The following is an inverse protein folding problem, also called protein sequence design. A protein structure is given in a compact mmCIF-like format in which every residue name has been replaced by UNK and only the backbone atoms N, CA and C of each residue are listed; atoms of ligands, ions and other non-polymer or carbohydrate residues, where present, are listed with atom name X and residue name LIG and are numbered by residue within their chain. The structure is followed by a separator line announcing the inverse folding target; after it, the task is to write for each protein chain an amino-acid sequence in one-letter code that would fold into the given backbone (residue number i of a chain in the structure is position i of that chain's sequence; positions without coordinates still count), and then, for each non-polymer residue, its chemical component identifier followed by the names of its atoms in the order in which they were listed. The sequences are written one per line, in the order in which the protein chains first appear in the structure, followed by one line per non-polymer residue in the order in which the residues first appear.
data_IF_383480740950
#
_entry.id   IF_383480740950
#
_cell.length_a   1.000
_cell.length_b   1.000
_cell.length_c   1.000
_cell.angle_alpha   90.00
_cell.angle_beta   90.00
_cell.angle_gamma   90.00
#
_symmetry.space_group_name_H-M   'P 1'
#
loop_
_entity.id
_entity.type
_entity.pdbx_description
1 polymer ?
#
# COMPACT_ATOMS: atom_id res chain seq x y z
N UNK A 1 -3.11 -26.99 11.04
CA UNK A 1 -3.29 -26.08 12.48
C UNK A 1 -1.97 -24.94 11.92
N UNK A 2 -2.76 -23.67 11.62
CA UNK A 2 -2.06 -22.92 11.25
C UNK A 2 -1.32 -21.67 12.09
N UNK A 3 -0.09 -22.42 11.96
CA UNK A 3 1.38 -21.45 12.72
C UNK A 3 0.84 -20.11 12.95
N UNK A 4 0.24 -19.86 14.17
CA UNK A 4 0.17 -18.28 14.71
C UNK A 4 1.37 -17.23 14.46
N UNK A 5 0.98 -16.92 12.91
CA UNK A 5 1.80 -15.66 12.93
C UNK A 5 2.50 -14.90 13.79
N UNK A 6 4.03 -15.78 14.54
CA UNK A 6 4.43 -14.54 15.88
C UNK A 6 5.42 -13.59 15.64
N UNK A 7 4.63 -12.29 15.68
CA UNK A 7 5.03 -10.72 15.60
C UNK A 7 6.90 -10.95 16.20
N UNK A 8 7.10 -10.18 15.61
CA UNK A 8 9.09 -10.00 15.71
C UNK A 8 9.60 -9.44 17.47
N UNK A 9 8.12 -8.71 18.02
CA UNK A 9 8.33 -8.41 19.48
C UNK A 9 8.16 -9.64 20.27
N UNK A 10 6.78 -10.55 19.89
CA UNK A 10 7.07 -11.82 20.60
C UNK A 10 8.18 -13.06 20.20
N UNK A 11 8.91 -12.36 19.69
CA UNK A 11 10.24 -13.49 19.38
C UNK A 11 11.16 -12.66 20.11
N UNK A 12 11.20 -11.46 20.80
CA UNK A 12 12.62 -10.41 21.62
C UNK A 12 11.92 -9.95 22.54
N UNK A 13 11.62 -10.39 23.92
CA UNK A 13 11.09 -10.36 25.11
C UNK A 13 11.27 -8.66 26.05
N UNK A 14 12.66 -8.37 25.39
CA UNK A 14 12.45 -6.47 25.79
C UNK A 14 12.14 -5.60 24.68
N UNK A 15 11.95 -5.78 23.82
CA UNK A 15 11.47 -5.44 22.66
C UNK A 15 9.60 -5.27 23.11
N UNK A 16 9.36 -6.15 23.54
CA UNK A 16 7.67 -6.50 23.82
C UNK A 16 7.06 -5.90 24.88
N UNK A 17 8.34 -5.83 25.90
CA UNK A 17 8.22 -4.59 27.54
C UNK A 17 8.54 -2.87 27.11
N UNK A 18 9.07 -2.47 25.84
CA UNK A 18 9.02 -1.25 25.45
C UNK A 18 7.95 -0.58 24.87
N UNK A 19 7.30 -2.13 24.41
CA UNK A 19 6.49 -1.51 23.05
C UNK A 19 4.95 -2.58 22.96
N UNK A 20 5.10 -1.39 24.43
CA UNK A 20 3.32 -1.05 24.45
C UNK A 20 2.21 -0.60 24.00
N UNK A 21 0.93 -1.84 23.44
CA UNK A 21 -0.10 -1.04 22.41
C UNK A 21 -1.02 -0.20 23.76
N UNK A 22 -0.96 0.99 23.48
CA UNK A 22 -1.96 1.68 24.29
C UNK A 22 -2.83 3.08 23.88
N UNK A 23 -2.62 3.57 22.31
CA UNK A 23 -3.65 4.17 22.23
C UNK A 23 -3.90 3.67 20.54
N UNK A 24 -5.01 4.40 20.40
CA UNK A 24 -5.87 4.38 19.43
C UNK A 24 -5.10 4.11 18.35
N UNK A 25 -5.91 4.20 16.45
CA UNK A 25 -5.14 4.86 15.24
C UNK A 25 -4.87 6.12 15.87
N UNK A 26 -3.44 6.53 15.50
CA UNK A 26 -2.97 7.66 15.19
C UNK A 26 -1.57 8.08 14.15
N UNK A 27 -1.89 9.29 13.66
CA UNK A 27 -1.30 9.66 12.39
C UNK A 27 0.42 9.84 13.04
N UNK A 28 1.33 9.75 12.42
CA UNK A 28 2.12 10.00 12.44
C UNK A 28 3.05 11.50 12.68
N UNK A 29 2.29 12.42 12.89
CA UNK A 29 2.40 13.73 13.13
C UNK A 29 1.96 13.90 14.56
N UNK A 30 1.13 13.03 15.27
CA UNK A 30 0.74 12.84 16.78
C UNK A 30 1.61 11.72 17.18
N UNK A 31 2.57 11.60 17.03
CA UNK A 31 3.75 10.73 17.67
C UNK A 31 4.85 12.28 18.25
N UNK A 32 4.73 11.88 19.53
CA UNK A 32 5.83 12.75 20.25
C UNK A 32 6.90 12.41 19.87
N UNK A 33 8.05 13.56 19.41
CA UNK A 33 9.55 13.33 19.19
C UNK A 33 10.51 11.84 20.01
N UNK A 34 9.75 11.65 21.21
CA UNK A 34 10.54 10.32 21.93
C UNK A 34 9.90 9.14 21.38
N UNK A 35 8.93 9.12 21.12
CA UNK A 35 7.99 8.09 20.21
C UNK A 35 8.77 7.72 19.06
N UNK A 36 8.84 8.76 18.21
CA UNK A 36 9.89 8.81 16.98
C UNK A 36 10.87 8.22 17.40
N UNK A 37 11.91 8.43 18.36
CA UNK A 37 12.92 8.07 18.79
C UNK A 37 12.72 6.65 19.31
N UNK A 38 12.19 6.33 19.75
CA UNK A 38 11.63 5.03 20.36
C UNK A 38 11.39 4.30 18.82
N UNK A 39 10.45 3.98 18.18
CA UNK A 39 10.63 3.26 16.80
C UNK A 39 12.10 3.82 16.20
N UNK A 40 12.69 4.78 15.66
CA UNK A 40 13.36 4.42 15.47
C UNK A 40 14.59 3.84 15.88
N UNK A 41 14.84 3.44 17.13
CA UNK A 41 16.03 2.66 17.59
C UNK A 41 15.29 0.99 17.38
N UNK A 42 13.83 0.81 17.34
CA UNK A 42 13.94 -0.52 16.77
C UNK A 42 13.97 -0.79 15.21
N UNK A 43 13.98 0.43 14.68
CA UNK A 43 14.15 -0.07 13.37
C UNK A 43 15.41 0.50 12.53
N UNK A 44 16.39 1.07 13.38
CA UNK A 44 17.47 1.51 12.66
C UNK A 44 18.55 0.39 12.12
N UNK A 45 18.69 -0.90 12.60
CA UNK A 45 19.27 -1.86 12.01
C UNK A 45 18.87 -2.41 11.07
N UNK A 46 17.57 -2.19 10.44
CA UNK A 46 16.66 -2.36 9.34
C UNK A 46 16.58 -1.55 8.25
N UNK A 47 16.74 -0.03 8.87
CA UNK A 47 17.70 0.85 8.27
C UNK A 47 19.15 0.96 8.01
N UNK A 48 19.78 0.09 8.34
CA UNK A 48 21.16 0.21 8.70
C UNK A 48 22.15 0.26 7.12
N UNK A 49 21.23 -0.03 5.98
CA UNK A 49 22.52 -0.21 4.87
C UNK A 49 22.24 1.34 4.11
N UNK A 50 22.69 2.19 4.48
CA UNK A 50 23.86 3.28 3.99
C UNK A 50 23.09 3.30 2.27
N UNK A 51 23.48 2.01 1.85
CA UNK A 51 22.92 2.46 0.06
C UNK A 51 21.42 2.45 -0.37
N UNK A 52 20.57 2.03 0.37
CA UNK A 52 19.15 2.28 0.31
C UNK A 52 18.94 3.56 0.87
N UNK A 53 19.89 4.10 1.97
CA UNK A 53 19.61 5.18 2.35
C UNK A 53 20.12 6.58 1.41
N UNK A 54 20.54 6.18 0.21
CA UNK A 54 21.61 7.17 -0.43
C UNK A 54 20.10 7.22 -1.67
N UNK A 55 19.66 5.81 -2.08
CA UNK A 55 19.14 5.89 -3.00
C UNK A 55 17.63 7.16 -2.48
N UNK A 56 17.06 6.43 -1.23
CA UNK A 56 15.84 7.35 -1.16
C UNK A 56 15.70 8.63 -0.72
N UNK A 57 16.92 8.70 -0.53
CA UNK A 57 16.80 10.52 -0.38
C UNK A 57 17.29 11.42 -1.63
N UNK A 58 18.31 10.50 -2.67
CA UNK A 58 18.40 10.66 -4.11
C UNK A 58 16.93 11.02 -4.73
N UNK A 59 16.29 9.89 -4.79
CA UNK A 59 14.12 10.16 -5.21
C UNK A 59 13.22 10.77 -4.63
N UNK A 60 13.80 11.15 -3.03
CA UNK A 60 12.82 12.32 -2.33
C UNK A 60 13.26 13.45 -2.73
N UNK A 61 14.39 14.04 -2.77
CA UNK A 61 15.15 15.43 -3.66
C UNK A 61 14.45 15.49 -4.92
N UNK A 62 14.44 14.32 -5.76
CA UNK A 62 14.46 14.45 -7.14
C UNK A 62 13.01 14.75 -7.39
N UNK A 63 11.62 14.02 -6.11
CA UNK A 63 10.66 14.56 -6.17
C UNK A 63 9.78 15.81 -5.94
N UNK A 64 10.66 16.34 -4.94
CA UNK A 64 10.43 17.34 -4.73
C UNK A 64 11.41 18.66 -4.50
N UNK A 65 11.75 18.74 -6.01
CA UNK A 65 13.06 19.88 -6.44
C UNK A 65 12.14 21.16 -5.89
N UNK A 66 11.35 21.63 -5.21
CA UNK A 66 11.25 23.02 -4.97
C UNK A 66 11.36 22.93 -3.18
N UNK A 67 11.63 22.11 -2.75
CA UNK A 67 11.86 21.94 -1.59
C UNK A 67 12.73 21.00 -0.57
N UNK A 68 13.64 20.97 -0.39
CA UNK A 68 14.74 20.02 -0.63
C UNK A 68 14.55 19.57 1.30
N UNK A 69 14.28 18.26 1.31
CA UNK A 69 14.25 17.69 2.36
C UNK A 69 15.85 17.03 3.28
N UNK A 70 16.74 16.45 1.99
CA UNK A 70 17.78 16.65 2.00
C UNK A 70 18.94 17.13 1.53
N UNK A 71 19.02 18.23 3.27
CA UNK A 71 20.15 19.07 3.04
C UNK A 71 21.46 19.21 2.74
N UNK A 72 21.99 18.16 3.49
CA UNK A 72 23.70 17.88 3.80
C UNK A 72 23.58 16.65 2.47
N UNK A 73 22.58 15.86 1.87
CA UNK A 73 22.94 15.61 0.56
C UNK A 73 23.40 16.10 -0.62
N UNK A 74 22.23 17.64 -0.63
CA UNK A 74 22.72 18.11 -1.41
C UNK A 74 24.12 19.38 -1.22
N UNK A 75 24.39 19.22 -0.71
CA UNK A 75 25.54 19.82 0.25
C UNK A 75 27.00 18.66 -0.92
N UNK A 76 27.00 17.57 -0.21
CA UNK A 76 27.56 16.55 -0.57
C UNK A 76 26.80 15.36 -0.80
N UNK A 77 26.71 14.79 -1.97
CA UNK A 77 25.95 13.49 -2.20
C UNK A 77 26.40 12.01 -2.21
N UNK A 78 26.75 12.03 -0.54
CA UNK A 78 27.90 11.07 0.16
C UNK A 78 26.84 9.64 1.02
N UNK A 79 26.67 8.63 1.27
CA UNK A 79 26.22 8.02 1.67
C UNK A 79 26.32 8.01 2.96
N UNK A 80 27.27 9.29 3.49
CA UNK A 80 27.02 9.16 5.35
C UNK A 80 25.55 10.84 5.11
N UNK A 81 25.90 11.69 4.21
CA UNK A 81 25.22 12.61 4.10
C UNK A 81 23.72 12.18 4.02
N UNK A 82 23.10 11.38 3.12
CA UNK A 82 22.32 10.67 3.03
C UNK A 82 21.45 10.14 4.38
N UNK A 83 22.73 9.69 5.04
CA UNK A 83 22.49 8.82 6.05
C UNK A 83 21.89 10.03 7.47
N UNK A 84 22.39 10.53 7.57
CA UNK A 84 22.27 12.08 8.28
C UNK A 84 20.49 12.26 8.21
N UNK A 85 20.79 13.11 6.78
CA UNK A 85 19.13 13.70 5.74
C UNK A 85 17.85 12.37 6.17
N UNK A 86 18.37 11.02 5.67
CA UNK A 86 17.54 10.08 6.48
C UNK A 86 16.81 10.27 7.80
N UNK A 87 17.60 10.15 8.97
CA UNK A 87 17.04 10.27 10.14
C UNK A 87 16.98 11.57 10.85
N UNK A 88 17.02 12.36 10.06
CA UNK A 88 16.77 13.76 10.21
C UNK A 88 15.07 14.00 10.17
N UNK A 89 14.92 13.45 8.71
CA UNK A 89 13.36 13.45 8.11
C UNK A 89 12.58 12.42 8.93
N UNK A 90 12.82 11.27 9.10
CA UNK A 90 12.14 10.41 10.25
C UNK A 90 11.96 11.13 11.63
N UNK A 91 12.86 11.30 11.94
CA UNK A 91 12.82 12.32 13.64
C UNK A 91 12.12 13.57 13.68
N UNK A 92 12.52 14.26 12.49
CA UNK A 92 12.03 15.78 12.72
C UNK A 92 11.34 16.89 11.77
N UNK A 93 11.07 15.74 10.90
CA UNK A 93 9.66 16.72 10.11
C UNK A 93 8.52 16.47 10.80
N UNK A 94 8.76 17.87 11.54
CA UNK A 94 7.25 18.37 11.67
C UNK A 94 6.14 18.48 10.15
N UNK A 95 4.75 18.11 10.87
CA UNK A 95 3.61 18.07 9.84
C UNK A 95 4.42 17.45 7.83
N UNK A 96 4.84 16.63 8.59
CA UNK A 96 5.27 15.51 7.69
C UNK A 96 5.21 14.39 6.99
N UNK A 97 4.21 14.23 7.97
CA UNK A 97 3.76 12.43 8.02
C UNK A 97 3.78 11.51 6.09
N UNK A 98 3.34 12.82 5.29
CA UNK A 98 3.42 12.53 3.81
C UNK A 98 4.87 12.35 3.28
N UNK A 99 5.70 13.30 3.97
CA UNK A 99 7.20 13.07 3.55
C UNK A 99 7.93 11.61 3.97
N UNK A 100 7.49 11.26 5.34
CA UNK A 100 8.19 10.27 6.24
C UNK A 100 7.42 8.99 5.54
N UNK A 101 6.01 9.11 4.99
CA UNK A 101 5.40 7.62 4.47
C UNK A 101 6.29 7.80 2.97
N UNK A 102 6.02 8.30 2.94
CA UNK A 102 7.22 8.79 1.37
C UNK A 102 8.71 8.32 1.61
N UNK A 103 9.59 8.37 2.46
CA UNK A 103 11.12 8.17 2.47
C UNK A 103 10.98 6.88 2.89
N UNK A 104 9.63 5.97 3.53
CA UNK A 104 9.68 4.96 3.85
C UNK A 104 9.23 4.03 2.84
N UNK A 105 8.35 4.89 1.88
CA UNK A 105 8.22 3.98 0.36
C UNK A 105 9.48 3.94 -0.21
N UNK A 106 10.11 4.98 -0.40
CA UNK A 106 11.64 5.11 -1.24
C UNK A 106 12.46 3.61 -0.40
N UNK A 107 12.71 4.00 0.26
CA UNK A 107 13.61 2.96 1.63
C UNK A 107 13.12 1.50 0.71
N UNK A 108 11.62 1.36 0.53
CA UNK A 108 11.15 -0.19 0.52
C UNK A 108 11.23 -0.57 -0.89
N UNK A 109 11.41 0.60 -1.70
CA UNK A 109 11.67 0.23 -3.15
C UNK A 109 13.18 -0.28 -3.45
N UNK A 110 14.09 0.74 -2.49
CA UNK A 110 15.19 -0.15 -2.86
C UNK A 110 15.51 -1.12 -2.05
N UNK A 111 14.88 -1.52 -1.16
CA UNK A 111 14.93 -3.22 -0.31
C UNK A 111 14.24 -4.35 -1.28
N UNK A 112 13.47 -3.79 -1.89
CA UNK A 112 13.02 -4.44 -3.53
C UNK A 112 14.36 -4.98 -4.22
N UNK A 113 14.77 -3.66 -5.03
CA UNK A 113 15.66 -3.95 -5.87
C UNK A 113 17.33 -4.46 -5.73
N UNK A 114 17.10 -4.45 -4.21
CA UNK A 114 18.50 -5.44 -3.84
C UNK A 114 18.51 -7.16 -4.02
N UNK A 115 16.81 -7.36 -4.55
CA UNK A 115 16.85 -8.82 -5.10
C UNK A 115 16.94 -8.78 -5.87
N UNK A 116 18.08 -9.21 -6.77
CA UNK A 116 18.30 -9.48 -7.74
C UNK A 116 18.82 -10.70 -8.62
N UNK A 117 18.93 -11.64 -7.85
CA UNK A 117 19.30 -13.07 -8.23
C UNK A 117 17.96 -13.64 -8.66
N UNK A 118 17.90 -14.30 -9.98
CA UNK A 118 16.88 -15.16 -10.22
C UNK A 118 16.72 -16.67 -9.71
N UNK A 119 15.91 -17.26 -9.34
CA UNK A 119 15.72 -18.43 -8.95
C UNK A 119 15.22 -19.38 -10.50
N UNK A 120 16.25 -20.61 -10.19
CA UNK A 120 16.09 -21.41 -11.43
C UNK A 120 15.07 -22.28 -11.35
N UNK A 121 14.17 -22.71 -12.37
CA UNK A 121 12.98 -23.18 -12.47
C UNK A 121 13.45 -24.43 -12.25
N UNK A 122 12.62 -26.19 -11.48
CA UNK A 122 12.88 -27.04 -11.05
C UNK A 122 12.45 -27.38 -12.43
N UNK A 123 13.26 -28.97 -12.62
CA UNK A 123 12.06 -29.90 -13.39
C UNK A 123 11.38 -30.82 -13.28
N UNK A 124 10.76 -30.60 -12.00
CA UNK A 124 9.36 -31.08 -11.43
C UNK A 124 8.90 -29.99 -11.17
N UNK A 125 8.78 -28.85 -11.35
CA UNK A 125 7.94 -27.49 -11.07
C UNK A 125 7.46 -27.22 -12.67
N UNK A 126 6.17 -27.23 -12.14
CA UNK A 126 4.49 -26.48 -13.02
C UNK A 126 5.43 -24.60 -13.38
N UNK A 127 4.57 -24.41 -14.51
CA UNK A 127 4.88 -22.95 -14.89
C UNK A 127 4.39 -21.77 -13.34
N UNK A 128 2.96 -22.63 -13.28
CA UNK A 128 2.14 -21.72 -12.05
C UNK A 128 2.92 -21.85 -10.98
N UNK A 129 3.55 -22.91 -10.73
CA UNK A 129 4.26 -23.15 -9.26
C UNK A 129 5.67 -22.41 -9.40
N UNK A 130 6.16 -22.29 -10.57
CA UNK A 130 7.34 -21.25 -10.74
C UNK A 130 7.47 -19.96 -10.56
N UNK A 131 6.39 -19.43 -11.07
CA UNK A 131 5.60 -18.05 -11.34
C UNK A 131 5.14 -17.37 -9.46
N UNK A 132 4.52 -18.76 -8.97
CA UNK A 132 4.36 -18.11 -7.73
C UNK A 132 5.79 -18.28 -6.89
N UNK A 133 6.67 -19.32 -6.50
CA UNK A 133 7.62 -19.21 -6.12
C UNK A 133 8.53 -17.91 -6.21
N UNK A 134 8.82 -17.67 -7.37
CA UNK A 134 9.53 -16.70 -8.06
C UNK A 134 8.70 -15.25 -7.63
N UNK A 135 7.57 -15.33 -7.31
CA UNK A 135 6.97 -14.00 -6.96
C UNK A 135 7.59 -13.93 -5.50
N UNK A 136 6.93 -14.97 -4.57
CA UNK A 136 7.77 -14.94 -3.22
C UNK A 136 8.90 -14.46 -3.03
N UNK A 137 10.27 -15.40 -3.75
CA UNK A 137 11.24 -14.82 -3.66
C UNK A 137 12.17 -13.28 -4.19
N UNK A 138 11.44 -12.93 -4.59
CA UNK A 138 11.24 -11.34 -5.48
C UNK A 138 10.62 -10.46 -4.10
N UNK A 139 9.51 -10.72 -3.29
CA UNK A 139 9.07 -10.11 -2.22
C UNK A 139 10.16 -10.58 -0.50
N UNK A 140 10.68 -11.65 -0.47
CA UNK A 140 11.31 -12.23 0.22
C UNK A 140 11.42 -11.22 1.51
N UNK A 141 12.92 -10.38 0.74
CA UNK A 141 13.58 -9.57 1.85
C UNK A 141 12.29 -8.26 2.06
N UNK A 142 11.45 -7.83 0.93
CA UNK A 142 10.63 -6.62 1.65
C UNK A 142 9.32 -7.03 2.64
N UNK A 143 8.96 -8.12 2.05
CA UNK A 143 7.98 -8.59 3.09
C UNK A 143 9.02 -9.07 4.55
N UNK A 144 10.04 -9.79 5.02
CA UNK A 144 10.69 -9.59 6.12
C UNK A 144 10.85 -8.32 6.61
N UNK A 145 11.11 -6.64 5.72
CA UNK A 145 11.10 -5.64 6.54
C UNK A 145 9.84 -5.09 6.84
N UNK A 146 8.99 -5.33 5.76
CA UNK A 146 7.50 -4.88 6.27
C UNK A 146 7.39 -5.33 7.55
N UNK A 147 7.12 -6.96 7.88
CA UNK A 147 6.55 -7.63 8.51
C UNK A 147 6.97 -6.61 9.98
N UNK A 148 8.64 -6.23 9.84
CA UNK A 148 9.44 -6.00 11.13
C UNK A 148 8.89 -4.27 11.31
N UNK A 149 8.69 -3.31 10.34
CA UNK A 149 8.23 -2.13 9.86
C UNK A 149 6.12 -1.80 10.43
N UNK A 150 5.68 -3.03 10.23
CA UNK A 150 4.28 -3.18 10.63
C UNK A 150 4.00 -3.64 12.31
N UNK A 151 5.24 -4.59 12.60
CA UNK A 151 5.20 -4.73 14.10
C UNK A 151 5.28 -3.74 15.20
N UNK A 152 6.18 -3.16 14.37
CA UNK A 152 6.41 -1.78 15.51
C UNK A 152 5.79 -0.94 15.20
N UNK A 153 4.95 -0.26 14.04
CA UNK A 153 3.84 0.46 13.71
C UNK A 153 2.41 -0.19 14.71
N UNK A 154 2.25 -1.25 14.87
CA UNK A 154 1.42 -1.70 15.55
C UNK A 154 1.01 -1.17 16.80
N UNK A 155 2.33 -1.48 17.90
CA UNK A 155 2.80 -0.98 18.98
C UNK A 155 2.59 0.42 19.42
N UNK A 156 2.81 0.97 18.01
CA UNK A 156 2.77 3.05 17.95
C UNK A 156 1.21 2.81 17.93
N UNK A 157 0.25 2.62 17.23
CA UNK A 157 -0.95 2.75 16.97
C UNK A 157 -0.81 3.19 15.89
N UNK A 158 0.26 3.32 14.82
CA UNK A 158 0.36 4.06 13.94
C UNK A 158 -0.68 3.50 12.63
N UNK A 159 -1.41 4.72 12.20
CA UNK A 159 -2.46 4.09 11.32
C UNK A 159 -2.47 3.73 9.73
N UNK A 160 -1.26 3.00 9.47
CA UNK A 160 -1.27 2.44 8.22
C UNK A 160 -0.61 1.39 8.45
N UNK A 161 -0.20 0.56 7.40
CA UNK A 161 0.32 -0.83 7.51
C UNK A 161 1.03 -0.96 5.70
N UNK A 162 2.46 -1.76 5.93
CA UNK A 162 3.20 -1.54 4.94
C UNK A 162 2.72 -2.91 4.43
N UNK A 163 2.59 -3.02 2.86
CA UNK A 163 2.08 -3.97 1.77
C UNK A 163 2.96 -3.86 0.44
N UNK A 164 2.97 -5.29 -0.09
CA UNK A 164 3.52 -4.90 -1.15
C UNK A 164 3.13 -4.12 -2.39
N UNK A 165 2.04 -3.20 -2.28
CA UNK A 165 1.73 -2.32 -2.88
C UNK A 165 1.88 -1.36 -2.40
N UNK A 166 2.14 -0.86 -1.52
CA UNK A 166 2.98 0.83 -0.77
C UNK A 166 1.88 0.39 0.71
N UNK A 167 2.14 1.50 1.45
CA UNK A 167 1.68 1.88 2.79
C UNK A 167 -0.12 2.49 2.23
N UNK A 168 -0.71 1.41 3.17
CA UNK A 168 -2.36 1.78 3.28
C UNK A 168 -2.73 2.30 4.80
N UNK A 169 -3.99 2.65 4.55
CA UNK A 169 -4.65 3.00 5.58
C UNK A 169 -4.71 1.54 6.47
N UNK A 170 -4.64 1.68 8.34
CA UNK A 170 -5.03 0.76 8.88
C UNK A 170 -6.31 0.35 9.38
N UNK A 171 -7.39 -0.49 8.95
CA UNK A 171 -8.16 -1.07 8.69
C UNK A 171 -8.50 -2.31 9.94
N UNK A 172 -9.31 -2.40 10.96
CA UNK A 172 -9.06 -3.24 11.69
C UNK A 172 -8.60 -4.60 10.59
N UNK A 173 -7.69 -5.58 12.25
CA UNK A 173 -6.98 -6.24 11.61
C UNK A 173 -7.68 -7.66 10.88
N UNK A 174 -8.83 -7.77 11.14
CA UNK A 174 -9.88 -8.51 10.65
C UNK A 174 -9.77 -8.24 8.87
N UNK A 175 -10.27 -7.15 8.79
CA UNK A 175 -10.24 -6.69 7.50
C UNK A 175 -8.75 -6.54 6.70
N UNK A 176 -7.74 -5.95 7.46
CA UNK A 176 -6.17 -6.26 6.89
C UNK A 176 -6.00 -7.80 6.73
N UNK A 177 -6.29 -9.17 7.72
CA UNK A 177 -5.70 -10.08 6.94
C UNK A 177 -7.18 -11.00 5.76
N UNK A 178 -7.88 -10.38 6.30
CA UNK A 178 -8.95 -11.52 5.04
C UNK A 178 -9.14 -10.92 4.04
N UNK A 179 -9.54 -9.39 3.95
CA UNK A 179 -9.58 -8.49 2.41
C UNK A 179 -8.14 -8.11 1.69
N UNK A 180 -7.51 -7.72 2.59
CA UNK A 180 -6.12 -6.47 1.67
C UNK A 180 -5.03 -7.22 1.39
N UNK A 181 -4.65 -7.90 2.28
CA UNK A 181 -3.57 -8.72 1.98
C UNK A 181 -3.90 -10.07 1.22
N UNK A 182 -4.96 -10.61 1.16
CA UNK A 182 -4.99 -11.54 -0.13
C UNK A 182 -5.45 -10.95 -1.38
N UNK A 183 -6.10 -9.87 -1.34
CA UNK A 183 -6.36 -8.97 -2.27
C UNK A 183 -5.05 -8.55 -3.24
N UNK A 184 -4.30 -7.76 -2.31
CA UNK A 184 -2.54 -7.39 -3.03
C UNK A 184 -1.74 -8.14 -3.36
N UNK A 185 -2.14 -9.42 -2.57
CA UNK A 185 -1.39 -10.77 -2.65
C UNK A 185 -1.43 -11.30 -4.42
N UNK A 186 -3.15 -11.09 -4.91
CA UNK A 186 -3.13 -11.99 -5.79
C UNK A 186 -2.64 -10.67 -6.98
N UNK A 187 -2.72 -9.50 -7.05
CA UNK A 187 -2.59 -8.46 -7.82
C UNK A 187 -1.59 -8.33 -7.78
N UNK A 188 -0.74 -8.78 -7.10
CA UNK A 188 1.28 -8.59 -7.28
C UNK A 188 1.51 -8.93 -8.34
N UNK A 189 0.90 -10.20 -9.32
CA UNK A 189 0.87 -10.96 -10.66
C UNK A 189 1.63 -9.51 -11.85
N UNK A 190 2.52 -9.67 -12.62
CA UNK A 190 2.68 -8.59 -13.69
C UNK A 190 1.44 -8.60 -14.43
N UNK A 191 0.52 -9.42 -14.66
CA UNK A 191 -0.67 -9.17 -15.32
C UNK A 191 -1.31 -8.07 -14.40
N UNK A 192 -1.63 -7.89 -13.20
CA UNK A 192 -2.23 -6.79 -12.97
C UNK A 192 -1.62 -5.59 -12.52
N UNK A 193 -0.17 -4.97 -12.92
CA UNK A 193 0.51 -4.12 -12.58
C UNK A 193 -0.25 -2.62 -12.84
N UNK A 194 -1.27 -2.85 -14.06
CA UNK A 194 -2.42 -1.09 -14.22
C UNK A 194 -3.05 -1.03 -12.90
N UNK A 195 -3.57 -2.55 -12.47
CA UNK A 195 -4.42 -2.30 -11.28
C UNK A 195 -3.64 -1.69 -9.56
N UNK A 196 -2.80 -2.33 -10.25
CA UNK A 196 -1.70 -2.09 -8.67
C UNK A 196 -0.95 -0.23 -8.82
N UNK A 197 -1.54 -0.28 -10.06
CA UNK A 197 -0.73 1.61 -10.17
C UNK A 197 -2.05 2.41 -9.72
N UNK A 198 -3.29 2.09 -10.02
CA UNK A 198 -4.02 2.76 -9.39
C UNK A 198 -4.37 2.71 -8.14
N UNK A 199 -4.46 1.76 -7.67
CA UNK A 199 -4.70 1.37 -6.33
C UNK A 199 -3.19 2.29 -5.59
N UNK A 200 -2.15 2.13 -5.91
CA UNK A 200 -1.33 2.82 -5.41
C UNK A 200 -1.41 4.49 -5.15
N UNK A 201 -1.68 4.96 -6.49
CA UNK A 201 -2.38 6.14 -6.34
C UNK A 201 -3.35 6.92 -5.50
N UNK A 202 -4.23 5.62 -5.82
CA UNK A 202 -5.13 5.67 -4.46
C UNK A 202 -4.51 5.79 -2.80
N UNK A 203 -3.84 4.93 -3.06
CA UNK A 203 -3.26 5.03 -1.32
C UNK A 203 -2.47 6.34 -1.10
N UNK A 204 -1.60 6.51 -1.99
CA UNK A 204 -0.71 7.60 -1.98
C UNK A 204 -1.59 9.19 -1.70
N UNK A 205 -2.69 9.11 -2.79
CA UNK A 205 -3.34 10.27 -2.52
C UNK A 205 -4.10 10.25 -1.20
N UNK A 206 -4.66 9.36 -0.51
CA UNK A 206 -5.25 9.66 0.53
C UNK A 206 -4.22 9.71 1.90
N UNK A 207 -3.16 9.67 1.57
CA UNK A 207 -2.11 9.92 2.51
C UNK A 207 -1.71 11.25 2.69
N UNK A 208 -2.14 11.95 1.51
CA UNK A 208 -1.76 13.37 1.36
C UNK A 208 -2.70 14.74 2.82
N UNK A 209 -3.54 13.85 3.13
CA UNK A 209 -4.92 14.28 3.85
C UNK A 209 -4.92 15.63 3.84
N UNK A 210 -5.19 15.88 2.26
CA UNK A 210 -6.34 17.42 2.15
C UNK A 210 -7.50 17.09 1.51
N UNK A 211 -8.18 17.91 0.93
CA UNK A 211 -9.23 17.70 -0.29
C UNK A 211 -9.41 17.03 -1.07
N UNK A 212 -8.46 17.32 -2.15
CA UNK A 212 -7.88 17.16 -3.32
C UNK A 212 -7.29 15.65 -3.39
N UNK A 213 -6.44 15.39 -2.34
CA UNK A 213 -5.94 13.72 -2.25
C UNK A 213 -6.93 12.77 -1.99
N UNK A 214 -8.16 12.96 -1.06
CA UNK A 214 -9.08 12.30 -0.93
C UNK A 214 -10.21 12.67 -2.31
N UNK A 215 -10.33 13.56 -3.13
CA UNK A 215 -11.17 13.32 -4.57
C UNK A 215 -10.38 12.33 -4.74
N UNK A 216 -8.93 12.23 -5.10
CA UNK A 216 -7.74 11.74 -5.93
C UNK A 216 -8.09 9.94 -5.47
N UNK A 217 -7.79 9.94 -4.07
CA UNK A 217 -8.41 8.71 -3.92
C UNK A 217 -9.66 7.61 -4.00
N UNK A 218 -10.58 8.45 -4.20
CA UNK A 218 -12.00 7.96 -4.51
C UNK A 218 -11.67 7.60 -6.42
N UNK A 219 -11.40 8.66 -7.21
CA UNK A 219 -10.82 8.46 -8.51
C UNK A 219 -10.37 7.05 -8.85
N UNK A 220 -9.27 7.44 -8.33
CA UNK A 220 -8.24 6.50 -8.19
C UNK A 220 -9.04 4.92 -7.80
N UNK A 221 -9.52 4.68 -6.85
CA UNK A 221 -10.32 3.68 -6.15
C UNK A 221 -11.14 2.77 -6.96
N UNK A 222 -11.99 3.64 -7.68
CA UNK A 222 -12.55 3.07 -8.65
C UNK A 222 -12.66 3.11 -10.05
N UNK A 223 -11.43 4.03 -10.34
CA UNK A 223 -10.35 3.58 -11.92
C UNK A 223 -9.96 2.29 -10.97
N UNK A 224 -9.41 1.53 -10.39
CA UNK A 224 -8.93 0.53 -10.53
C UNK A 224 -9.57 -0.80 -10.36
N UNK A 225 -11.02 -0.89 -10.26
CA UNK A 225 -11.95 -1.99 -10.23
C UNK A 225 -12.27 -1.73 -11.76
N UNK A 226 -12.06 -0.62 -12.62
CA UNK A 226 -12.26 -1.15 -13.96
C UNK A 226 -11.89 -1.08 -14.97
N UNK A 227 -10.11 -1.13 -14.38
CA UNK A 227 -8.91 -2.08 -14.75
C UNK A 227 -9.22 -2.95 -14.28
N UNK A 228 -9.43 -3.44 -12.98
CA UNK A 228 -9.41 -5.08 -13.10
C UNK A 228 -10.67 -5.65 -14.00
N UNK A 229 -11.46 -5.23 -14.12
CA UNK A 229 -12.64 -5.78 -14.82
C UNK A 229 -12.05 -6.04 -16.47
N UNK A 230 -12.10 -4.68 -16.98
CA UNK A 230 -11.50 -4.78 -18.33
C UNK A 230 -9.81 -5.78 -18.43
N UNK A 231 -9.27 -6.03 -17.98
CA UNK A 231 -8.29 -6.86 -17.67
C UNK A 231 -8.81 -8.61 -18.28
N UNK A 232 -9.91 -8.54 -17.01
CA UNK A 232 -10.52 -10.00 -16.99
C UNK A 232 -11.69 -10.27 -18.43
N UNK A 233 -12.07 -9.05 -19.15
CA UNK A 233 -12.42 -9.56 -20.08
C UNK A 233 -11.68 -9.41 -21.15
N UNK A 234 -10.68 -8.31 -21.33
CA UNK A 234 -10.02 -8.16 -22.47
C UNK A 234 -8.44 -8.68 -22.62
N UNK A 235 -8.21 -8.90 -21.33
CA UNK A 235 -6.45 -9.15 -21.25
C UNK A 235 -6.03 -8.25 -21.11
N UNK A 236 -6.53 -6.68 -20.91
CA UNK A 236 -5.70 -5.41 -21.24
C UNK A 236 -6.83 -4.48 -20.45
N UNK A 237 -6.43 -3.22 -20.44
CA UNK A 237 -7.00 -2.00 -20.09
C UNK A 237 -7.59 -1.11 -21.04
N UNK A 238 -8.47 -0.23 -21.39
CA UNK A 238 -9.56 0.14 -21.98
C UNK A 238 -10.30 1.21 -21.50
N UNK A 239 -11.45 1.32 -21.99
CA UNK A 239 -12.55 2.75 -22.51
C UNK A 239 -13.93 1.68 -22.37
N UNK A 240 -14.57 1.78 -20.86
CA UNK A 240 -15.63 1.38 -20.83
C UNK A 240 -16.23 1.48 -19.35
N UNK A 241 -17.44 2.26 -19.09
CA UNK A 241 -18.13 2.22 -17.74
C UNK A 241 -18.52 0.98 -17.27
N UNK A 242 -18.21 1.40 -15.69
CA UNK A 242 -18.29 0.27 -14.71
C UNK A 242 -19.63 -0.73 -15.08
N UNK A 243 -20.29 -0.34 -15.00
CA UNK A 243 -21.81 -1.26 -15.22
C UNK A 243 -21.81 -2.03 -16.35
N UNK A 244 -20.86 -1.39 -17.28
CA UNK A 244 -20.73 -2.14 -18.90
C UNK A 244 -19.99 -3.78 -18.43
N UNK A 245 -18.99 -3.15 -17.35
CA UNK A 245 -17.94 -4.07 -17.39
C UNK A 245 -18.20 -5.05 -16.21
N UNK A 246 -19.25 -5.18 -15.74
CA UNK A 246 -19.71 -5.49 -14.57
C UNK A 246 -21.25 -6.67 -15.32
N UNK A 247 -21.64 -6.34 -16.67
CA UNK A 247 -22.63 -6.84 -16.91
C UNK A 247 -22.07 -8.01 -17.78
N UNK A 248 -20.66 -7.86 -18.55
CA UNK A 248 -20.07 -8.22 -19.75
C UNK A 248 -19.24 -9.63 -19.05
N UNK A 249 -18.35 -8.80 -17.76
CA UNK A 249 -17.78 -9.91 -17.06
C UNK A 249 -19.00 -10.83 -16.54
N UNK A 250 -19.77 -10.67 -15.81
CA UNK A 250 -20.90 -11.70 -15.70
C UNK A 250 -21.16 -12.75 -16.79
N UNK A 251 -21.75 -11.98 -18.21
CA UNK A 251 -21.84 -13.12 -19.09
C UNK A 251 -20.35 -14.10 -19.42
N UNK A 252 -19.42 -13.69 -19.28
CA UNK A 252 -18.24 -14.36 -19.24
C UNK A 252 -18.00 -15.10 -18.72
N UNK A 253 -18.39 -15.52 -17.08
CA UNK A 253 -18.28 -16.22 -15.98
C UNK A 253 -16.97 -15.98 -15.40
N UNK A 254 -16.19 -14.38 -15.35
CA UNK A 254 -14.89 -14.08 -15.21
C UNK A 254 -14.70 -13.50 -13.59
N UNK A 255 -16.50 -13.41 -13.48
CA UNK A 255 -17.07 -12.90 -12.26
C UNK A 255 -18.12 -13.36 -11.78
N UNK A 256 -18.57 -13.77 -10.01
CA UNK A 256 -20.11 -14.16 -9.70
C UNK A 256 -21.05 -13.71 -10.44
N UNK A 257 -22.29 -14.57 -10.94
CA UNK A 257 -23.47 -14.07 -11.53
C UNK A 257 -24.91 -14.65 -10.90
N UNK A 258 -24.18 -15.14 -9.39
CA UNK A 258 -25.46 -15.59 -8.83
C UNK A 258 -26.16 -14.70 -7.89
N UNK A 259 -27.44 -14.77 -7.37
CA UNK A 259 -28.43 -13.49 -7.18
C UNK A 259 -27.68 -12.52 -5.91
N UNK A 260 -27.35 -13.23 -5.41
CA UNK A 260 -26.21 -12.42 -4.48
C UNK A 260 -25.25 -11.72 -4.48
N UNK A 261 -24.59 -11.85 -5.17
CA UNK A 261 -23.25 -10.91 -6.39
C UNK A 261 -24.12 -9.79 -6.82
N UNK A 262 -24.95 -10.37 -7.69
CA UNK A 262 -25.70 -9.18 -8.51
C UNK A 262 -26.42 -8.42 -7.43
N UNK A 263 -26.58 -8.64 -6.79
CA UNK A 263 -27.48 -7.09 -5.45
C UNK A 263 -26.18 -6.70 -5.14
N UNK A 264 -24.59 -7.16 -4.74
CA UNK A 264 -23.65 -6.37 -4.14
C UNK A 264 -23.32 -5.18 -5.07
N UNK A 265 -22.96 -6.10 -6.23
CA UNK A 265 -22.42 -5.06 -7.40
C UNK A 265 -23.31 -4.11 -8.03
N UNK A 266 -24.66 -4.27 -8.05
CA UNK A 266 -25.52 -2.93 -8.22
C UNK A 266 -25.57 -2.02 -7.62
N UNK A 267 -25.48 -2.64 -6.12
CA UNK A 267 -25.16 -2.19 -4.93
C UNK A 267 -23.74 -0.33 -4.69
N UNK A 268 -22.68 -1.24 -5.17
CA UNK A 268 -21.78 -0.65 -5.18
C UNK A 268 -21.15 0.25 -6.54
N UNK A 269 -22.03 -0.55 -7.56
CA UNK A 269 -21.91 0.66 -8.75
C UNK A 269 -22.46 1.78 -8.56
N UNK A 270 -23.71 1.37 -7.78
CA UNK A 270 -24.49 3.15 -7.37
C UNK A 270 -23.74 3.61 -6.52
N UNK A 271 -23.08 3.01 -5.35
CA UNK A 271 -22.02 3.73 -4.52
C UNK A 271 -21.28 4.72 -5.23
N UNK A 272 -20.25 4.20 -6.23
CA UNK A 272 -19.19 4.50 -6.70
C UNK A 272 -19.61 5.03 -7.95
N UNK A 273 -20.49 5.02 -8.59
CA UNK A 273 -20.89 6.10 -9.71
C UNK A 273 -21.55 7.46 -9.21
N UNK A 274 -21.91 7.16 -7.46
CA UNK A 274 -22.99 8.54 -7.10
C UNK A 274 -21.26 9.26 -6.54
N UNK A 275 -20.49 8.88 -5.44
CA UNK A 275 -19.79 9.05 -5.11
C UNK A 275 -18.06 9.77 -5.58
N UNK A 276 -18.15 8.93 -7.02
CA UNK A 276 -17.17 9.47 -7.76
C UNK A 276 -17.69 10.67 -8.70
N UNK A 277 -18.92 11.00 -8.77
CA UNK A 277 -19.57 12.13 -9.43
C UNK A 277 -19.93 13.19 -8.58
N UNK A 278 -19.75 13.22 -7.21
CA UNK A 278 -19.99 14.16 -6.42
C UNK A 278 -18.67 14.58 -5.57
N UNK A 279 -17.75 13.80 -5.33
CA UNK A 279 -16.97 13.99 -4.61
C UNK A 279 -15.38 13.55 -5.34
N UNK A 280 -14.82 12.98 -6.50
CA UNK A 280 -14.22 12.82 -7.13
C UNK A 280 -13.39 13.90 -8.39
N UNK A 281 -12.70 13.83 -8.57
CA UNK A 281 -11.69 14.65 -9.58
C UNK A 281 -12.04 15.33 -11.20
N UNK A 282 -13.70 14.84 -11.04
CA UNK A 282 -14.88 15.63 -12.15
C UNK A 282 -14.58 17.46 -11.78
N UNK A 283 -13.97 17.78 -13.50
CA UNK A 283 -14.46 19.13 -13.43
C UNK A 283 -15.41 19.73 -14.05
N UNK A 284 -16.11 20.87 -13.30
CA UNK A 284 -15.90 21.57 -12.09
C UNK A 284 -16.67 20.67 -11.20
N UNK A 285 -15.78 21.02 -9.78
CA UNK A 285 -16.31 19.69 -8.22
C UNK A 285 -17.68 20.20 -8.14
N UNK A 286 -18.23 19.15 -7.88
CA UNK A 286 -19.86 19.35 -6.94
C UNK A 286 -19.11 19.99 -5.60
N UNK A 287 -18.59 18.84 -5.42
CA UNK A 287 -17.75 18.61 -3.59
C UNK A 287 -16.07 18.23 -3.79
N UNK A 288 -15.88 18.38 -2.57
CA UNK A 288 -14.35 17.86 -1.81
C UNK A 288 -14.69 16.39 -1.45
N UNK A 289 -14.13 15.28 -1.80
CA UNK A 289 -13.93 14.14 -0.61
C UNK A 289 -13.18 14.60 0.54
N UNK A 290 -13.98 13.98 1.74
CA UNK A 290 -13.58 13.75 3.31
C UNK A 290 -13.04 12.99 3.28
N UNK A 291 -11.68 12.51 4.57
CA UNK A 291 -11.17 11.15 4.88
C UNK A 291 -12.30 10.22 4.80
N UNK A 292 -13.62 10.17 5.53
CA UNK A 292 -14.78 9.19 5.87
C UNK A 292 -15.15 8.46 4.47
N UNK A 293 -15.37 9.66 3.45
CA UNK A 293 -15.84 9.03 1.83
C UNK A 293 -14.75 8.08 1.26
N UNK A 294 -13.32 8.96 1.53
CA UNK A 294 -12.64 8.31 0.42
C UNK A 294 -12.10 6.96 0.96
N UNK A 295 -12.20 6.79 2.52
CA UNK A 295 -11.82 5.14 3.11
C UNK A 295 -12.97 4.17 2.84
N UNK A 296 -14.36 5.46 3.06
CA UNK A 296 -15.05 4.03 2.46
C UNK A 296 -14.89 3.72 1.30
N UNK A 297 -14.84 4.33 0.01
CA UNK A 297 -14.73 4.09 -1.24
C UNK A 297 -12.93 3.37 -1.45
N UNK A 298 -12.04 3.57 -0.54
CA UNK A 298 -11.18 2.47 -0.71
C UNK A 298 -11.55 0.90 -0.46
N UNK A 299 -11.86 1.22 0.84
CA UNK A 299 -12.70 -0.21 1.33
C UNK A 299 -13.79 -0.99 1.24
N UNK A 300 -14.42 -0.33 0.14
CA UNK A 300 -15.18 -1.48 -0.68
C UNK A 300 -14.73 -1.69 -2.23
N UNK A 301 -14.02 -0.95 -2.48
CA UNK A 301 -13.29 -1.39 -3.74
C UNK A 301 -12.15 -2.65 -3.50
N UNK A 302 -11.72 -2.97 -2.21
CA UNK A 302 -11.23 -3.54 -1.60
C UNK A 302 -11.83 -4.85 -1.38
N UNK A 303 -12.90 -5.01 -0.97
CA UNK A 303 -14.12 -5.78 -0.66
C UNK A 303 -14.31 -6.43 -2.12
N UNK A 304 -14.87 -5.49 -3.32
CA UNK A 304 -15.36 -5.64 -4.08
C UNK A 304 -14.15 -6.76 -5.61
N UNK A 305 -12.96 -6.24 -4.84
CA UNK A 305 -11.91 -7.26 -5.52
C UNK A 305 -11.79 -8.41 -4.77
N UNK A 306 -11.74 -8.18 -3.59
CA UNK A 306 -11.65 -9.93 -3.00
C UNK A 306 -12.57 -10.77 -3.25
N UNK A 307 -14.00 -10.16 -3.17
CA UNK A 307 -15.04 -11.14 -3.54
C UNK A 307 -15.13 -11.51 -4.99
N UNK A 308 -14.24 -11.07 -6.10
CA UNK A 308 -14.32 -11.37 -7.56
C UNK A 308 -13.23 -12.13 -7.46
N UNK A 309 -12.04 -12.07 -6.83
CA UNK A 309 -10.79 -13.18 -6.91
C UNK A 309 -10.95 -14.44 -6.15
N UNK A 310 -11.90 -14.44 -4.61
CA UNK A 310 -12.31 -15.41 -3.95
C UNK A 310 -13.36 -16.97 -4.99
N UNK A 311 -13.93 -15.81 -5.91
CA UNK A 311 -15.02 -17.06 -6.94
C UNK A 311 -14.10 -17.30 -8.49
N UNK A 312 -13.21 -16.96 -8.22
CA UNK A 312 -11.99 -17.27 -10.06
C UNK A 312 -11.91 -18.75 -9.48
N UNK A 313 -12.27 -19.53 -8.54
CA UNK A 313 -11.26 -20.58 -7.85
C UNK A 313 -12.29 -21.81 -8.45
#
# INVERSE_FOLDING_TARGET
MLEKFKLWSNLEPKAKQELHPDLGLRNWDELSREEREKIWHHMEYYFSKADRKYYTILFLNEGHKYQSYGKYFLTDSSTANASIDFKNIFLNCENGQHIVFELISYYSKAVLMEQAESIYRSSKETEIEFNERLTEWKYQKFDAFANRLNDVFEHFGINVVLTRCGLIPKQEQKIIQEVYKPVLKFLSNEKWKPVNRELRDAFDSFQQKNDTGYSSCVTHSVTAIEAFLQILINGKTGKNTLGNLLVEAQKQGSIPNDKFSNQIFKNLESIFAQERKETGDAHPKNEYANEKNALMILNLTMVFLQHCILCQK
#
